data_IF_840116195063
#
_entry.id   IF_840116195063
#
_cell.length_a   1.000
_cell.length_b   1.000
_cell.length_c   1.000
_cell.angle_alpha   90.00
_cell.angle_beta   90.00
_cell.angle_gamma   90.00
#
_symmetry.space_group_name_H-M   'P 1'
#
loop_
_entity.id
_entity.type
_entity.pdbx_description
1 polymer ?
#
# COMPACT_ATOMS: atom_id res chain seq x y z
N UNK A 1 -36.79 -7.21 17.58
CA UNK A 1 -36.55 -5.72 17.36
C UNK A 1 -35.74 -5.45 16.40
N UNK A 2 -36.56 -5.31 14.88
CA UNK A 2 -35.61 -4.93 13.81
C UNK A 2 -34.51 -3.67 13.73
N UNK A 3 -33.44 -3.78 13.88
CA UNK A 3 -32.36 -2.62 13.67
C UNK A 3 -32.88 -1.40 13.74
N UNK A 4 -32.83 -0.88 15.42
CA UNK A 4 -33.18 0.54 15.86
C UNK A 4 -31.73 0.66 15.84
N UNK A 5 -30.79 1.62 14.93
CA UNK A 5 -29.62 1.72 14.38
C UNK A 5 -28.60 1.29 14.99
N UNK A 6 -27.97 1.09 13.23
CA UNK A 6 -26.20 0.05 13.89
C UNK A 6 -25.12 0.98 14.88
N UNK A 7 -25.63 2.13 14.99
CA UNK A 7 -24.68 2.47 16.18
C UNK A 7 -25.56 2.85 17.68
N UNK A 8 -24.77 2.17 18.42
CA UNK A 8 -25.30 2.70 19.87
C UNK A 8 -24.01 2.62 20.64
N UNK A 9 -24.65 2.75 22.31
CA UNK A 9 -23.54 3.47 23.13
C UNK A 9 -21.98 2.06 23.41
N UNK A 10 -22.15 1.49 22.71
CA UNK A 10 -20.98 -0.12 22.81
C UNK A 10 -20.10 0.48 21.36
N UNK A 11 -20.81 1.25 20.42
CA UNK A 11 -20.02 0.99 19.09
C UNK A 11 -18.58 1.08 19.25
N UNK A 12 -17.72 0.63 18.86
CA UNK A 12 -16.36 1.00 18.71
C UNK A 12 -15.96 2.11 17.04
N UNK A 13 -15.28 3.10 17.30
CA UNK A 13 -14.84 4.11 16.97
C UNK A 13 -13.68 3.66 16.00
N UNK A 14 -13.48 3.57 14.76
CA UNK A 14 -12.32 3.34 13.76
C UNK A 14 -12.42 4.58 12.77
N UNK A 15 -11.28 4.96 12.61
CA UNK A 15 -10.83 6.55 11.91
C UNK A 15 -10.00 6.21 10.62
N UNK A 16 -10.00 7.54 9.83
CA UNK A 16 -9.01 7.40 8.91
C UNK A 16 -8.56 8.92 9.13
N UNK A 17 -7.31 8.96 9.18
CA UNK A 17 -6.50 10.52 8.99
C UNK A 17 -6.06 10.83 7.52
N UNK A 18 -6.37 11.94 6.98
CA UNK A 18 -5.87 12.17 6.00
C UNK A 18 -5.97 14.03 5.32
N UNK A 19 -5.77 14.22 4.26
CA UNK A 19 -6.04 15.21 4.00
C UNK A 19 -5.24 15.43 2.60
N UNK A 20 -6.15 15.49 0.98
CA UNK A 20 -7.81 15.53 1.20
C UNK A 20 -8.42 13.96 1.38
N UNK A 21 -9.66 14.16 1.80
CA UNK A 21 -9.98 12.51 2.21
C UNK A 21 -11.51 12.30 1.72
N UNK A 22 -12.16 12.86 0.92
CA UNK A 22 -13.23 12.96 0.53
C UNK A 22 -13.63 11.93 -0.39
N UNK A 23 -12.48 11.19 -1.08
CA UNK A 23 -12.75 10.40 -2.00
C UNK A 23 -12.62 9.23 -1.76
N UNK A 24 -12.11 8.86 -0.51
CA UNK A 24 -11.83 7.88 0.45
C UNK A 24 -12.62 6.69 0.14
N UNK A 25 -12.37 5.12 -0.23
CA UNK A 25 -13.25 4.60 -0.02
C UNK A 25 -13.21 3.35 1.07
N UNK A 26 -12.14 3.83 2.07
CA UNK A 26 -12.13 2.79 3.06
C UNK A 26 -13.27 3.20 3.98
N UNK A 27 -13.96 4.10 4.03
CA UNK A 27 -15.33 3.71 5.20
C UNK A 27 -16.64 3.37 4.19
N UNK A 28 -16.51 2.96 3.35
CA UNK A 28 -17.60 2.12 2.38
C UNK A 28 -17.21 0.99 2.47
N UNK A 29 -15.73 0.56 2.51
CA UNK A 29 -15.02 -0.83 2.93
C UNK A 29 -15.06 -1.38 3.89
N UNK A 30 -15.25 -0.66 4.74
CA UNK A 30 -14.88 -1.03 6.10
C UNK A 30 -16.13 -1.46 6.91
N UNK A 31 -16.85 -0.62 6.55
CA UNK A 31 -18.92 -0.39 7.18
C UNK A 31 -19.37 -1.53 6.62
N UNK A 32 -19.13 -1.87 5.44
CA UNK A 32 -19.56 -3.14 4.93
C UNK A 32 -19.05 -4.11 5.26
N UNK A 33 -17.84 -4.33 5.61
CA UNK A 33 -17.38 -5.72 5.93
C UNK A 33 -18.01 -5.45 7.70
N UNK A 34 -18.10 -5.08 8.34
CA UNK A 34 -18.66 -4.75 9.85
C UNK A 34 -20.09 -5.19 9.92
N UNK A 35 -20.68 -4.95 8.59
CA UNK A 35 -22.44 -4.55 8.61
C UNK A 35 -22.32 -6.52 8.51
N UNK A 36 -21.37 -7.23 7.58
CA UNK A 36 -21.74 -8.16 6.78
C UNK A 36 -21.45 -8.96 8.08
N UNK A 37 -20.92 -8.79 9.18
CA UNK A 37 -19.91 -9.84 10.04
C UNK A 37 -20.90 -9.63 11.43
N UNK A 38 -21.62 -8.53 11.05
CA UNK A 38 -22.18 -8.07 12.57
C UNK A 38 -21.80 -7.67 13.69
N UNK A 39 -20.23 -6.74 13.12
CA UNK A 39 -19.79 -6.38 14.40
C UNK A 39 -20.04 -4.63 14.63
N UNK A 40 -20.12 -4.68 15.74
CA UNK A 40 -20.73 -3.12 16.36
C UNK A 40 -19.28 -2.52 16.15
N UNK A 41 -19.23 -1.88 14.96
CA UNK A 41 -18.11 -1.08 14.78
C UNK A 41 -18.56 0.04 13.58
N UNK A 42 -17.92 1.53 13.99
CA UNK A 42 -17.56 2.01 13.11
C UNK A 42 -16.71 2.52 12.26
N UNK A 43 -16.74 3.29 11.11
CA UNK A 43 -15.38 3.51 9.95
C UNK A 43 -15.84 4.57 9.88
N UNK A 44 -15.09 6.32 10.05
CA UNK A 44 -15.29 7.68 9.82
C UNK A 44 -14.05 8.10 9.16
N UNK A 45 -14.15 9.10 8.19
CA UNK A 45 -13.18 9.78 7.74
C UNK A 45 -13.04 10.70 8.43
N UNK A 46 -11.71 11.82 8.91
CA UNK A 46 -11.41 12.77 9.52
C UNK A 46 -10.27 13.53 8.47
N UNK A 47 -10.81 14.47 8.04
CA UNK A 47 -9.76 15.59 7.27
C UNK A 47 -8.55 15.91 8.24
N UNK A 48 -7.42 15.46 8.21
CA UNK A 48 -6.42 15.80 9.75
C UNK A 48 -5.01 16.06 8.66
N UNK A 49 -4.39 17.15 8.52
CA UNK A 49 -3.06 17.95 8.08
C UNK A 49 -2.12 17.35 9.11
N UNK A 50 -0.71 17.38 9.13
CA UNK A 50 0.03 17.38 9.95
C UNK A 50 0.17 18.29 11.02
N UNK A 51 -0.22 19.51 10.84
CA UNK A 51 -0.77 20.38 11.87
C UNK A 51 -1.49 20.60 13.00
N UNK A 52 -2.79 19.53 12.72
CA UNK A 52 -3.80 19.32 14.16
C UNK A 52 -3.09 17.52 14.22
N UNK A 53 -2.21 16.75 13.89
CA UNK A 53 -1.76 15.87 13.92
C UNK A 53 -1.69 15.15 15.72
N UNK A 54 -1.38 16.01 16.28
CA UNK A 54 -0.37 15.67 17.51
C UNK A 54 -1.87 15.50 18.47
N UNK A 55 -2.39 16.71 18.69
CA UNK A 55 -4.34 16.84 19.43
C UNK A 55 -4.91 15.94 18.71
N UNK A 56 -5.35 15.50 17.51
CA UNK A 56 -6.24 14.64 17.06
C UNK A 56 -5.92 13.27 17.90
N UNK A 57 -4.44 13.03 17.51
CA UNK A 57 -3.84 11.19 18.06
C UNK A 57 -4.26 11.35 19.74
N UNK A 58 -3.72 12.11 20.25
CA UNK A 58 -4.06 12.68 21.73
C UNK A 58 -5.81 12.61 22.04
N UNK A 59 -6.37 12.85 21.08
CA UNK A 59 -8.27 12.91 21.39
C UNK A 59 -8.71 11.08 21.60
N UNK A 60 -7.84 10.84 19.99
CA UNK A 60 -8.49 9.84 19.87
C UNK A 60 -7.86 8.67 20.61
N UNK A 61 -6.59 8.44 21.55
CA UNK A 61 -6.75 8.20 23.43
C UNK A 61 -7.75 8.52 23.94
N UNK A 62 -7.62 9.59 24.02
CA UNK A 62 -8.77 9.89 25.25
C UNK A 62 -9.94 9.32 25.19
N UNK A 63 -10.55 9.12 23.94
CA UNK A 63 -11.47 8.83 23.13
C UNK A 63 -11.70 7.04 23.80
N UNK A 64 -10.71 6.37 23.54
CA UNK A 64 -10.43 5.09 23.43
C UNK A 64 -10.70 4.32 21.91
N UNK A 65 -10.86 5.20 20.73
CA UNK A 65 -10.86 4.92 19.67
C UNK A 65 -9.89 3.56 19.60
N UNK A 66 -10.77 2.45 18.80
CA UNK A 66 -10.28 1.31 18.40
C UNK A 66 -8.78 1.38 17.50
N UNK A 67 -8.81 2.10 16.87
CA UNK A 67 -7.65 2.38 15.96
C UNK A 67 -7.84 3.50 14.44
N UNK A 68 -7.21 3.19 13.64
CA UNK A 68 -7.33 3.98 12.76
C UNK A 68 -6.05 4.01 11.52
N UNK A 69 -6.68 4.04 10.49
CA UNK A 69 -5.50 4.66 9.13
C UNK A 69 -5.27 5.68 9.32
N UNK A 70 -3.50 5.62 8.64
CA UNK A 70 -3.43 6.95 8.36
C UNK A 70 -2.84 7.09 7.11
N UNK A 71 -3.11 8.21 6.06
CA UNK A 71 -2.58 8.54 4.84
C UNK A 71 -2.13 10.09 4.51
N UNK A 72 -1.81 10.33 3.68
CA UNK A 72 -1.17 11.68 3.26
C UNK A 72 -1.69 12.90 3.56
N UNK A 73 -1.12 13.35 4.56
CA UNK A 73 0.45 13.46 4.43
C UNK A 73 1.26 13.11 5.83
N UNK A 74 0.17 12.57 6.71
CA UNK A 74 0.22 12.21 7.80
C UNK A 74 1.30 10.27 8.41
N UNK A 75 1.41 9.73 6.95
CA UNK A 75 1.92 8.79 7.30
C UNK A 75 3.06 8.31 8.17
N UNK A 76 4.44 9.46 7.66
CA UNK A 76 5.73 9.45 8.61
C UNK A 76 5.76 10.21 9.80
N UNK A 77 4.71 11.68 9.84
CA UNK A 77 4.39 12.52 11.02
C UNK A 77 3.73 11.59 12.08
N UNK A 78 2.98 11.19 12.03
CA UNK A 78 2.83 10.21 13.19
C UNK A 78 3.64 9.48 14.24
N UNK A 79 4.57 8.62 13.51
CA UNK A 79 5.93 8.05 14.05
C UNK A 79 5.76 8.35 15.71
N UNK A 80 6.40 10.08 15.43
CA UNK A 80 6.66 10.42 17.01
C UNK A 80 5.65 10.59 18.00
N UNK A 81 4.22 10.00 17.51
CA UNK A 81 3.37 9.96 18.30
C UNK A 81 2.88 8.57 19.23
N UNK A 82 3.57 7.51 18.27
CA UNK A 82 3.14 5.93 18.55
C UNK A 82 4.18 5.34 19.85
N UNK A 83 3.52 4.38 20.52
CA UNK A 83 4.45 4.28 21.74
C UNK A 83 5.20 2.41 21.24
N UNK A 84 4.72 1.91 20.24
CA UNK A 84 5.58 1.18 19.31
C UNK A 84 5.36 1.23 17.69
N UNK A 85 6.38 0.25 17.19
CA UNK A 85 6.34 0.06 15.74
C UNK A 85 6.15 -1.39 15.40
N UNK A 86 5.71 -1.99 15.13
CA UNK A 86 5.82 -3.24 14.13
C UNK A 86 6.97 -3.35 13.09
N UNK A 87 7.90 -4.52 12.85
CA UNK A 87 8.86 -5.07 12.04
C UNK A 87 8.35 -3.84 10.57
N UNK A 88 7.24 -3.99 10.06
CA UNK A 88 7.07 -3.34 8.47
C UNK A 88 6.88 -1.80 8.64
N UNK A 89 7.07 -1.27 9.70
CA UNK A 89 6.38 -0.02 10.10
C UNK A 89 7.80 0.98 10.48
N UNK A 90 8.62 0.26 11.08
CA UNK A 90 9.81 0.05 11.53
C UNK A 90 10.79 0.53 10.09
N UNK A 91 11.33 -0.45 8.92
CA UNK A 91 11.89 -0.81 8.15
C UNK A 91 11.19 0.30 6.78
N UNK A 92 9.96 0.55 7.04
CA UNK A 92 9.40 1.59 5.82
C UNK A 92 9.71 3.00 6.23
N UNK A 93 9.87 3.14 7.72
CA UNK A 93 9.70 4.56 8.14
C UNK A 93 8.23 5.34 8.04
N UNK A 94 7.21 4.63 8.17
CA UNK A 94 5.52 5.04 7.82
C UNK A 94 4.90 3.77 8.72
N UNK A 95 3.61 4.55 8.86
CA UNK A 95 2.96 3.80 9.28
C UNK A 95 1.68 4.30 8.67
N UNK A 96 0.82 3.36 8.12
CA UNK A 96 -0.76 3.58 7.31
C UNK A 96 -2.05 2.77 8.35
N UNK A 97 -1.67 2.56 9.58
CA UNK A 97 -2.57 1.64 10.38
C UNK A 97 -2.17 1.83 12.22
N UNK A 98 -2.96 2.03 13.05
CA UNK A 98 -2.76 2.01 14.09
C UNK A 98 -4.06 1.37 14.94
N UNK A 99 -3.54 0.53 15.89
CA UNK A 99 -4.32 -0.18 16.92
C UNK A 99 -4.02 0.45 18.04
N UNK A 100 -4.88 1.13 18.92
CA UNK A 100 -4.96 1.01 20.04
C UNK A 100 -5.23 -0.26 20.80
N UNK A 101 -4.67 -0.43 21.98
CA UNK A 101 -4.73 -1.44 22.77
C UNK A 101 -4.91 -0.26 24.38
N UNK A 102 -6.05 -0.75 25.22
CA UNK A 102 -5.72 0.26 26.51
C UNK A 102 -4.79 1.19 26.60
N UNK A 103 -5.07 2.42 25.51
CA UNK A 103 -4.39 3.81 25.41
C UNK A 103 -3.31 3.29 24.87
N UNK A 104 -2.42 2.02 24.39
CA UNK A 104 -1.37 2.26 23.77
C UNK A 104 -1.53 1.76 22.40
N UNK A 105 -0.55 2.67 22.00
CA UNK A 105 -1.06 3.24 20.34
C UNK A 105 0.28 2.20 19.83
N UNK A 106 0.09 1.02 18.87
CA UNK A 106 1.31 0.49 17.70
C UNK A 106 0.88 1.15 16.71
N UNK A 107 1.44 1.41 15.75
CA UNK A 107 1.36 1.29 14.35
C UNK A 107 2.15 0.74 13.75
N UNK A 108 1.70 0.21 12.48
CA UNK A 108 1.74 -0.78 11.29
C UNK A 108 1.94 -0.40 9.96
N UNK A 109 2.33 -0.84 9.07
CA UNK A 109 2.59 -0.83 7.37
C UNK A 109 1.81 -1.77 6.96
N UNK A 110 0.81 -1.71 6.60
CA UNK A 110 -0.42 -2.93 5.58
C UNK A 110 0.17 -2.44 4.21
N UNK A 111 0.77 -1.46 3.46
CA UNK A 111 0.71 -1.65 2.12
C UNK A 111 1.47 -2.54 1.90
N UNK A 112 2.65 -2.52 2.03
CA UNK A 112 3.32 -3.73 1.52
C UNK A 112 3.02 -5.30 1.31
N UNK A 113 2.33 -5.46 2.33
CA UNK A 113 2.04 -6.84 2.93
C UNK A 113 0.40 -6.78 1.81
N UNK A 114 -0.20 -5.78 1.93
CA UNK A 114 -1.24 -5.78 0.63
C UNK A 114 -0.76 -6.06 -0.41
N UNK A 115 0.59 -5.31 -0.79
CA UNK A 115 0.47 -5.88 -2.29
C UNK A 115 0.96 -7.18 -2.57
N UNK A 116 1.99 -7.90 -1.64
CA UNK A 116 2.04 -9.18 -1.97
C UNK A 116 1.17 -9.84 -1.72
N UNK A 117 0.21 -9.88 -0.64
CA UNK A 117 -1.13 -10.30 -0.31
C UNK A 117 -1.57 -10.68 -1.81
N UNK A 118 -2.31 -9.38 -2.67
CA UNK A 118 -2.49 -9.32 -3.93
C UNK A 118 -2.25 -10.50 -5.03
N UNK A 119 -0.60 -10.35 -5.07
CA UNK A 119 -0.31 -11.18 -5.82
C UNK A 119 -0.42 -12.53 -5.54
N UNK A 120 -0.41 -12.81 -4.90
CA UNK A 120 -0.21 -14.07 -3.91
C UNK A 120 -1.80 -14.44 -4.52
N UNK A 121 -2.85 -13.64 -4.54
CA UNK A 121 -4.37 -14.02 -4.72
C UNK A 121 -4.33 -14.34 -6.88
N UNK A 122 -3.02 -13.54 -7.68
CA UNK A 122 -3.45 -13.58 -8.59
C UNK A 122 -2.09 -15.37 -9.04
N UNK A 123 -1.78 -16.11 -7.94
CA UNK A 123 -1.18 -17.03 -7.99
C UNK A 123 0.41 -16.79 -8.14
N UNK A 124 0.64 -15.53 -8.52
CA UNK A 124 2.19 -15.28 -7.91
C UNK A 124 2.76 -15.34 -6.65
N UNK A 125 3.99 -15.80 -6.97
CA UNK A 125 5.01 -15.97 -5.59
C UNK A 125 6.56 -15.27 -5.84
N UNK A 126 6.90 -14.60 -4.79
CA UNK A 126 7.74 -13.72 -4.71
C UNK A 126 9.27 -14.50 -4.80
N UNK A 127 9.04 -15.39 -3.91
CA UNK A 127 10.02 -16.53 -3.82
C UNK A 127 11.41 -16.29 -4.66
N UNK A 128 12.49 -16.14 -4.73
CA UNK A 128 13.32 -16.52 -5.32
C UNK A 128 13.12 -15.97 -7.13
N UNK A 129 12.25 -14.77 -7.03
CA UNK A 129 12.04 -14.01 -8.29
C UNK A 129 13.15 -12.83 -8.06
N UNK A 130 12.89 -12.05 -9.26
CA UNK A 130 13.87 -11.07 -9.57
C UNK A 130 12.68 -9.40 -10.02
N UNK A 131 12.97 -8.45 -9.16
CA UNK A 131 11.71 -7.32 -9.36
C UNK A 131 12.26 -5.94 -10.02
N UNK A 132 11.82 -5.81 -10.99
CA UNK A 132 12.50 -4.18 -11.29
C UNK A 132 11.11 -3.06 -10.65
N UNK A 133 11.79 -2.04 -10.08
CA UNK A 133 10.05 -1.23 -9.35
C UNK A 133 10.29 -0.11 -9.58
N UNK A 134 9.68 0.90 -10.18
CA UNK A 134 10.05 2.03 -10.65
C UNK A 134 9.03 3.18 -9.34
N UNK A 135 10.33 3.74 -8.63
CA UNK A 135 9.57 4.80 -7.11
C UNK A 135 10.43 4.60 -6.06
N UNK A 136 10.07 5.71 -5.26
CA UNK A 136 10.53 5.46 -4.06
C UNK A 136 10.10 6.25 -2.76
N UNK A 137 8.54 6.88 -3.28
CA UNK A 137 8.01 7.13 -2.54
C UNK A 137 6.96 5.90 -1.52
N UNK A 138 6.04 6.88 -0.90
CA UNK A 138 4.72 6.19 -0.16
C UNK A 138 4.33 4.67 -0.21
N UNK A 139 4.15 4.18 -1.43
CA UNK A 139 3.89 3.27 -2.32
C UNK A 139 4.81 2.43 -2.60
N UNK A 140 6.02 3.00 -2.95
CA UNK A 140 7.23 2.35 -3.26
C UNK A 140 8.04 1.35 -2.16
N UNK A 141 8.22 2.70 -1.12
CA UNK A 141 9.27 1.97 -0.36
C UNK A 141 7.93 0.78 0.98
N UNK A 142 7.33 0.60 1.06
CA UNK A 142 6.22 -0.68 1.38
C UNK A 142 6.48 -1.80 0.68
N UNK A 143 6.21 -1.82 -0.69
CA UNK A 143 6.45 -2.61 -1.90
C UNK A 143 8.13 -3.13 -1.59
N UNK A 144 8.66 -2.35 -1.92
CA UNK A 144 10.42 -2.81 -1.40
C UNK A 144 10.56 -3.55 -0.60
N UNK A 145 10.54 -3.22 0.81
CA UNK A 145 10.52 -3.88 1.96
C UNK A 145 9.98 -5.03 1.97
N UNK A 146 8.58 -4.96 1.81
CA UNK A 146 8.07 -6.22 1.85
C UNK A 146 7.82 -7.93 0.54
N UNK A 147 7.90 -7.25 -0.40
CA UNK A 147 8.39 -7.80 -1.40
C UNK A 147 9.81 -8.72 -1.13
N UNK A 148 10.38 -7.73 0.17
CA UNK A 148 12.42 -8.35 0.18
C UNK A 148 11.77 -9.62 1.42
N UNK A 149 10.88 -9.10 2.26
CA UNK A 149 10.48 -10.04 3.53
C UNK A 149 9.55 -11.45 2.59
N UNK A 150 8.77 -11.19 1.65
CA UNK A 150 8.58 -12.29 0.84
C UNK A 150 9.68 -13.15 0.26
N UNK A 151 11.09 -12.61 0.15
CA UNK A 151 11.80 -13.87 -0.01
C UNK A 151 12.29 -13.61 -1.96
N UNK A 152 11.79 -12.16 -1.95
CA UNK A 152 12.68 -11.86 -3.70
C UNK A 152 14.47 -12.10 -3.66
N UNK A 153 14.46 -12.60 -4.63
CA UNK A 153 16.18 -12.24 -5.02
C UNK A 153 16.95 -11.52 -5.44
N UNK A 154 16.13 -10.63 -5.78
CA UNK A 154 16.85 -9.40 -6.59
C UNK A 154 15.42 -7.82 -6.91
N UNK A 155 16.05 -7.16 -6.21
CA UNK A 155 14.92 -5.97 -6.58
C UNK A 155 16.27 -4.58 -6.78
N UNK A 156 15.65 -4.09 -8.36
CA UNK A 156 16.35 -3.26 -8.99
C UNK A 156 15.48 -2.08 -8.59
N UNK A 157 15.72 -0.94 -7.69
CA UNK A 157 15.00 0.42 -7.70
C UNK A 157 15.03 1.49 -8.62
N UNK A 158 14.55 1.86 -9.61
CA UNK A 158 14.70 3.23 -10.22
C UNK A 158 14.20 4.07 -9.38
N UNK A 159 15.00 5.52 -9.29
CA UNK A 159 14.17 6.68 -9.22
C UNK A 159 14.78 7.96 -9.44
N UNK A 160 13.80 8.38 -9.36
CA UNK A 160 14.44 10.23 -10.45
C UNK A 160 15.39 10.94 -10.14
N UNK A 161 16.38 11.46 -10.14
CA UNK A 161 17.73 11.51 -9.45
C UNK A 161 17.36 13.23 -9.07
N UNK A 162 16.55 13.37 -8.51
CA UNK A 162 15.98 14.37 -7.66
C UNK A 162 16.35 14.79 -6.08
N UNK A 163 15.35 15.22 -5.18
CA UNK A 163 15.54 15.27 -3.86
C UNK A 163 15.08 13.93 -3.31
N UNK A 164 14.48 13.37 -3.86
CA UNK A 164 13.69 11.94 -3.38
C UNK A 164 14.16 10.58 -3.62
N UNK A 165 15.62 10.73 -4.01
CA UNK A 165 16.40 9.39 -4.74
C UNK A 165 17.42 8.82 -3.44
N UNK A 166 17.78 9.93 -2.57
CA UNK A 166 18.13 9.37 -1.10
C UNK A 166 17.44 8.71 -0.10
N UNK A 167 15.57 8.56 -0.60
CA UNK A 167 14.86 8.23 0.19
C UNK A 167 15.00 6.11 -0.45
N UNK A 168 15.60 6.57 -1.79
CA UNK A 168 15.58 5.00 -2.79
C UNK A 168 17.05 4.13 -2.42
N UNK A 169 17.83 5.13 -2.16
CA UNK A 169 19.25 5.09 -1.73
C UNK A 169 19.43 3.95 0.07
N UNK A 170 18.83 5.32 0.79
CA UNK A 170 18.11 4.17 1.79
C UNK A 170 17.59 3.05 1.99
N UNK A 171 16.20 3.22 1.03
CA UNK A 171 15.44 1.42 0.87
C UNK A 171 16.65 0.68 0.83
N UNK A 172 17.85 0.98 -0.23
CA UNK A 172 18.59 0.07 -0.52
C UNK A 172 19.30 -0.11 0.38
N UNK A 173 20.20 0.40 1.24
CA UNK A 173 20.87 0.16 2.21
C UNK A 173 19.64 -0.68 3.54
N UNK A 174 18.58 -0.23 3.87
CA UNK A 174 17.81 -1.04 4.94
C UNK A 174 17.65 -2.62 4.18
N UNK A 175 17.40 -3.01 3.10
CA UNK A 175 17.49 -3.96 2.69
C UNK A 175 18.79 -4.99 2.62
N UNK A 176 19.92 -4.57 2.12
CA UNK A 176 21.04 -5.20 2.15
C UNK A 176 21.64 -4.84 3.61
N UNK A 177 21.81 -4.25 4.16
CA UNK A 177 22.39 -4.05 5.75
C UNK A 177 21.26 -5.00 6.56
N UNK A 178 20.79 -3.97 7.18
CA UNK A 178 19.38 -4.18 8.32
C UNK A 178 18.39 -5.21 8.05
N UNK A 179 17.70 -5.61 6.80
CA UNK A 179 17.58 -6.99 6.48
C UNK A 179 17.82 -8.06 5.97
N UNK A 180 18.78 -8.40 5.94
CA UNK A 180 20.02 -9.07 6.03
C UNK A 180 19.97 -10.72 5.94
N UNK A 181 18.59 -11.09 7.15
CA UNK A 181 18.13 -12.23 7.15
C UNK A 181 17.45 -12.82 6.06
N UNK A 182 17.04 -11.81 4.65
CA UNK A 182 15.99 -12.64 3.74
C UNK A 182 16.77 -12.71 2.59
N UNK A 183 18.13 -12.33 2.56
CA UNK A 183 19.43 -12.36 1.80
C UNK A 183 18.97 -12.06 0.23
N UNK A 184 18.11 -10.97 -0.06
CA UNK A 184 17.79 -10.15 -0.95
C UNK A 184 18.77 -9.39 -1.31
N UNK A 185 18.99 -8.88 -2.83
CA UNK A 185 20.21 -8.13 -3.10
C UNK A 185 19.88 -6.97 -4.17
N UNK A 186 19.51 -5.66 -3.43
CA UNK A 186 18.83 -4.54 -3.22
C UNK A 186 19.71 -3.71 -4.39
N UNK A 187 19.41 -3.09 -5.52
CA UNK A 187 20.53 -2.28 -6.45
C UNK A 187 19.58 -0.69 -6.78
N UNK A 188 20.04 -0.05 -6.95
CA UNK A 188 19.29 1.84 -6.77
C UNK A 188 19.84 2.07 -8.46
N UNK A 189 18.95 2.73 -8.81
CA UNK A 189 19.48 3.39 -10.22
C UNK A 189 18.59 4.39 -10.81
N UNK A 190 19.43 5.73 -11.41
CA UNK A 190 18.32 6.73 -11.91
C UNK A 190 17.61 6.27 -12.65
N UNK A 191 16.32 6.73 -12.56
CA UNK A 191 15.22 6.50 -13.44
C UNK A 191 15.61 6.92 -15.21
N UNK A 192 16.38 7.96 -15.11
CA UNK A 192 16.76 8.99 -16.22
C UNK A 192 17.96 7.78 -17.22
N UNK A 193 18.47 6.56 -16.79
CA UNK A 193 19.30 5.88 -17.49
C UNK A 193 18.02 4.96 -18.04
N UNK A 194 17.72 5.08 -19.09
CA UNK A 194 16.38 4.58 -19.40
C UNK A 194 17.26 2.78 -20.28
N UNK A 195 18.52 3.03 -20.72
CA UNK A 195 19.33 1.86 -20.82
C UNK A 195 19.48 0.78 -20.05
N UNK A 196 19.62 1.14 -18.27
CA UNK A 196 20.21 0.18 -17.21
C UNK A 196 18.15 -0.36 -17.15
N UNK A 197 17.30 0.76 -17.52
CA UNK A 197 16.07 0.10 -17.40
C UNK A 197 15.30 -0.69 -17.91
N UNK A 198 16.11 -0.67 -19.59
CA UNK A 198 15.69 -2.12 -20.08
C UNK A 198 16.46 -2.87 -19.44
N UNK A 199 17.59 -3.04 -19.01
CA UNK A 199 18.56 -4.58 -18.69
C UNK A 199 18.11 -4.91 -17.94
N UNK A 200 17.58 -4.11 -17.32
CA UNK A 200 17.29 -4.69 -15.65
C UNK A 200 15.63 -5.74 -15.88
N UNK A 201 14.94 -4.89 -16.47
CA UNK A 201 13.35 -5.29 -16.87
C UNK A 201 13.42 -6.76 -17.51
N UNK A 202 14.63 -6.53 -18.40
CA UNK A 202 14.81 -7.64 -19.88
C UNK A 202 15.11 -9.15 -18.42
N UNK A 203 15.84 -8.71 -17.36
CA UNK A 203 16.05 -9.92 -16.28
C UNK A 203 14.96 -10.65 -15.09
N UNK A 204 14.15 -9.17 -15.25
CA UNK A 204 13.12 -9.65 -14.04
C UNK A 204 11.81 -10.14 -14.79
N UNK A 205 11.28 -10.77 -13.35
CA UNK A 205 10.12 -11.29 -13.67
C UNK A 205 8.99 -10.39 -13.23
N UNK A 206 9.26 -9.27 -12.64
CA UNK A 206 7.73 -8.62 -12.34
C UNK A 206 8.40 -6.99 -12.67
N UNK A 207 7.33 -6.18 -12.97
CA UNK A 207 7.90 -5.12 -13.15
C UNK A 207 6.61 -4.45 -12.24
N UNK A 208 7.19 -3.63 -11.57
CA UNK A 208 6.08 -2.70 -10.47
C UNK A 208 6.62 -1.26 -10.77
N UNK A 209 5.07 -0.72 -10.61
CA UNK A 209 5.27 0.77 -10.64
C UNK A 209 4.84 1.50 -9.36
N UNK A 210 5.66 2.24 -8.64
CA UNK A 210 5.51 2.83 -7.34
C UNK A 210 4.72 3.86 -6.88
N UNK A 211 4.83 4.48 -8.11
CA UNK A 211 4.41 5.77 -8.64
C UNK A 211 3.01 6.44 -8.81
N UNK A 212 3.36 7.41 -8.66
CA UNK A 212 1.57 8.22 -9.07
C UNK A 212 1.48 8.32 -10.63
N UNK A 213 2.61 7.75 -11.31
CA UNK A 213 2.65 8.22 -13.07
C UNK A 213 1.29 7.09 -13.55
N UNK A 214 0.16 7.44 -14.22
CA UNK A 214 -0.83 7.21 -14.95
C UNK A 214 -1.98 7.63 -13.88
N UNK A 215 -2.07 8.40 -12.77
CA UNK A 215 -3.10 8.97 -12.03
C UNK A 215 -2.86 10.24 -12.47
N UNK A 216 -4.41 11.02 -12.07
CA UNK A 216 -4.42 12.73 -11.87
C UNK A 216 -3.15 13.08 -11.38
N UNK A 217 -2.18 14.36 -11.69
CA UNK A 217 -2.52 15.25 -13.06
C UNK A 217 -1.81 14.24 -13.84
N UNK A 218 -0.99 12.73 -13.79
CA UNK A 218 0.12 12.23 -14.82
C UNK A 218 -1.18 11.85 -15.71
N UNK A 219 -2.14 11.32 -16.07
CA UNK A 219 -2.82 10.46 -16.50
C UNK A 219 -2.47 10.12 -17.75
N UNK A 220 -2.65 9.01 -18.67
CA UNK A 220 -2.35 9.22 -20.10
C UNK A 220 -0.50 8.70 -20.35
N UNK A 221 -0.39 9.40 -19.15
CA UNK A 221 1.24 8.68 -19.03
C UNK A 221 2.25 7.22 -18.26
N UNK A 222 2.79 7.17 -18.82
CA UNK A 222 3.90 5.52 -18.11
C UNK A 222 5.21 5.99 -17.86
N UNK A 223 5.89 5.08 -17.13
CA UNK A 223 6.73 4.89 -16.41
C UNK A 223 7.81 4.67 -17.75
N UNK A 224 7.23 3.31 -18.50
CA UNK A 224 7.95 2.97 -20.11
C UNK A 224 7.45 4.01 -21.07
N UNK A 225 8.31 4.62 -21.70
CA UNK A 225 8.55 5.01 -22.65
C UNK A 225 8.59 4.14 -24.20
N UNK A 226 9.24 3.42 -23.75
CA UNK A 226 9.42 2.41 -25.13
C UNK A 226 8.56 0.77 -25.07
N UNK A 227 7.84 0.71 -25.20
CA UNK A 227 6.59 -0.82 -25.65
C UNK A 227 7.91 -2.16 -25.46
N UNK A 228 9.23 -2.05 -26.04
CA UNK A 228 9.92 -2.81 -26.54
C UNK A 228 10.62 -3.75 -25.04
N UNK A 229 10.38 -2.74 -24.43
CA UNK A 229 10.97 -3.18 -22.92
C UNK A 229 10.03 -4.08 -22.02
N UNK A 230 9.02 -4.35 -22.45
CA UNK A 230 7.94 -5.27 -22.34
C UNK A 230 7.74 -6.48 -22.80
N UNK A 231 7.81 -8.04 -22.29
CA UNK A 231 7.61 -9.00 -22.71
C UNK A 231 6.59 -9.65 -22.12
N UNK A 232 5.76 -10.84 -23.18
CA UNK A 232 4.52 -11.23 -22.57
C UNK A 232 4.65 -12.73 -21.69
N UNK A 233 5.45 -12.72 -20.89
CA UNK A 233 6.20 -13.31 -19.46
C UNK A 233 6.29 -12.97 -18.52
N UNK A 234 6.55 -11.32 -18.45
CA UNK A 234 6.38 -10.21 -17.63
C UNK A 234 5.26 -9.95 -16.66
N UNK A 235 5.52 -9.68 -15.62
CA UNK A 235 4.42 -9.76 -15.00
C UNK A 235 4.48 -8.44 -14.37
N UNK A 236 3.41 -7.61 -14.98
CA UNK A 236 3.64 -5.62 -14.68
C UNK A 236 2.50 -5.58 -13.67
N UNK A 237 2.69 -4.31 -12.84
CA UNK A 237 1.69 -3.97 -11.30
C UNK A 237 2.19 -2.76 -11.22
N UNK A 238 0.76 -2.21 -11.17
CA UNK A 238 0.68 -1.06 -10.75
C UNK A 238 0.00 -0.38 -9.47
N UNK A 239 0.17 0.29 -8.91
CA UNK A 239 -0.21 0.84 -8.17
C UNK A 239 -1.57 1.85 -8.47
N UNK A 240 -1.24 2.86 -9.05
CA UNK A 240 -2.35 3.24 -10.12
C UNK A 240 -3.99 2.19 -9.79
N UNK A 241 -4.76 2.71 -9.47
CA UNK A 241 -6.45 2.28 -9.85
C UNK A 241 -7.59 3.08 -10.15
N UNK A 242 -7.12 4.65 -10.45
CA UNK A 242 -7.73 5.45 -10.73
C UNK A 242 -6.92 5.73 -11.91
N UNK A 243 -7.02 5.90 -13.06
CA UNK A 243 -8.04 5.18 -13.69
C UNK A 243 -7.76 3.78 -13.79
N UNK A 244 -8.92 2.42 -13.56
CA UNK A 244 -8.68 1.32 -13.11
C UNK A 244 -7.43 0.77 -14.10
N UNK A 245 -7.49 1.41 -15.64
CA UNK A 245 -6.51 1.17 -16.60
C UNK A 245 -5.88 2.11 -16.65
N UNK A 246 -4.85 2.14 -16.54
CA UNK A 246 -3.44 2.70 -16.40
C UNK A 246 -3.00 3.34 -18.25
N UNK A 247 -2.27 3.63 -18.53
CA UNK A 247 -1.12 3.96 -19.94
C UNK A 247 -0.11 2.30 -19.54
N UNK A 248 0.83 2.35 -18.53
CA UNK A 248 0.90 0.90 -18.41
C UNK A 248 0.71 -0.39 -18.45
N UNK A 249 -0.30 -0.47 -17.86
CA UNK A 249 -1.66 -1.48 -18.19
C UNK A 249 -2.01 -1.71 -19.76
N UNK A 250 -2.39 -0.79 -20.51
CA UNK A 250 -2.54 -0.85 -22.21
C UNK A 250 -1.46 -1.67 -22.16
N UNK A 251 -0.10 -0.66 -22.06
CA UNK A 251 0.99 -1.09 -22.83
C UNK A 251 1.69 -2.56 -22.29
N UNK A 252 1.31 -3.36 -21.10
CA UNK A 252 1.58 -4.35 -20.44
C UNK A 252 0.63 -5.48 -21.55
N UNK A 253 -0.59 -5.17 -21.81
CA UNK A 253 -1.39 -5.89 -22.36
C UNK A 253 -1.36 -6.20 -23.99
N UNK A 254 -0.92 -5.34 -24.72
CA UNK A 254 -0.75 -5.02 -26.00
C UNK A 254 0.52 -6.07 -26.39
N UNK A 255 1.36 -6.17 -25.01
CA UNK A 255 2.47 -7.59 -25.66
C UNK A 255 2.11 -8.70 -24.78
N UNK A 256 0.63 -8.79 -24.63
CA UNK A 256 0.49 -10.34 -24.02
C UNK A 256 1.30 -10.47 -22.27
N UNK A 257 1.48 -9.11 -21.71
CA UNK A 257 2.09 -9.26 -20.29
C UNK A 257 0.79 -9.67 -19.13
N UNK A 258 0.69 -10.40 -18.08
CA UNK A 258 -0.14 -10.31 -16.74
C UNK A 258 0.11 -8.89 -16.56
N UNK A 259 -0.86 -7.99 -16.48
CA UNK A 259 -1.03 -6.30 -15.64
C UNK A 259 -2.26 -6.81 -14.52
N UNK A 260 -2.05 -6.28 -13.80
CA UNK A 260 -2.53 -6.38 -12.37
C UNK A 260 -2.06 -4.29 -12.03
N UNK A 261 -3.69 -3.86 -11.96
CA UNK A 261 -3.34 -2.32 -10.99
C UNK A 261 -3.74 -2.76 -9.64
N UNK A 262 -3.88 -1.17 -9.25
CA UNK A 262 -3.68 -1.01 -7.83
C UNK A 262 -4.44 -1.42 -6.84
N UNK A 263 -5.87 -1.85 -7.48
CA UNK A 263 -7.10 -1.93 -6.72
C UNK A 263 -6.90 -2.98 -5.60
N UNK A 264 -6.13 -4.09 -6.21
CA UNK A 264 -6.51 -5.55 -5.33
C UNK A 264 -5.28 -4.62 -3.81
N UNK A 265 -4.00 -4.20 -4.32
CA UNK A 265 -3.22 -3.77 -3.06
C UNK A 265 -4.16 -3.27 -1.76
N UNK A 266 -5.02 -1.90 -2.70
CA UNK A 266 -5.95 -1.10 -1.88
C UNK A 266 -6.61 -1.81 -0.82
N UNK A 267 -7.75 -2.73 -1.53
CA UNK A 267 -8.24 -3.65 -0.69
C UNK A 267 -7.38 -3.97 0.14
N UNK A 268 -6.75 -5.06 0.00
CA UNK A 268 -5.54 -6.45 0.76
C UNK A 268 -4.78 -5.23 1.98
N UNK A 269 -4.35 -3.83 1.76
CA UNK A 269 -4.07 -3.03 2.79
C UNK A 269 -5.05 -3.11 3.62
N UNK A 270 -6.38 -2.71 3.39
CA UNK A 270 -7.17 -2.83 4.42
C UNK A 270 -7.69 -3.70 4.61
N UNK A 271 -7.72 -5.52 4.48
CA UNK A 271 -8.14 -6.09 4.61
C UNK A 271 -7.51 -6.55 5.83
N UNK A 272 -6.36 -5.88 5.99
CA UNK A 272 -5.20 -6.73 6.83
C UNK A 272 -5.27 -5.67 7.89
N UNK A 273 -5.84 -4.58 7.48
CA UNK A 273 -5.92 -3.35 8.81
C UNK A 273 -7.45 -3.63 9.80
N UNK A 274 -8.18 -4.28 8.77
CA UNK A 274 -8.99 -4.38 9.82
C UNK A 274 -9.32 -6.16 10.94
N UNK A 275 -8.28 -6.71 10.14
CA UNK A 275 -7.93 -8.06 10.76
C UNK A 275 -7.20 -7.80 12.10
N UNK A 276 -6.03 -6.79 12.46
CA UNK A 276 -5.86 -5.53 12.91
C UNK A 276 -6.47 -5.52 14.32
N UNK A 277 -7.71 -4.91 13.60
CA UNK A 277 -9.06 -3.57 14.80
C UNK A 277 -9.22 -5.00 15.65
N UNK A 278 -9.57 -6.35 14.71
CA UNK A 278 -10.90 -6.87 15.01
C UNK A 278 -10.94 -7.87 15.28
N UNK A 279 -9.76 -8.22 14.99
CA UNK A 279 -9.21 -10.10 15.04
C UNK A 279 -9.91 -11.05 14.22
N UNK A 280 -10.68 -10.45 13.32
CA UNK A 280 -11.19 -11.63 11.91
C UNK A 280 -11.10 -11.13 10.52
N UNK A 281 -11.25 -12.10 9.97
CA UNK A 281 -10.67 -11.72 8.63
C UNK A 281 -11.56 -10.54 7.31
N UNK A 282 -11.40 -9.70 6.95
CA UNK A 282 -12.47 -8.97 6.19
C UNK A 282 -13.07 -10.35 4.90
N UNK A 283 -14.12 -10.08 4.93
CA UNK A 283 -14.77 -10.84 3.65
C UNK A 283 -14.66 -10.28 2.24
N UNK A 284 -13.48 -10.20 2.34
CA UNK A 284 -12.72 -9.30 0.57
C UNK A 284 -13.44 -9.74 -0.59
N UNK A 285 -14.29 -11.02 -0.91
CA UNK A 285 -14.51 -11.77 -2.09
C UNK A 285 -16.28 -11.17 -1.98
N UNK A 286 -16.70 -10.68 -0.83
CA UNK A 286 -17.91 -9.81 -0.43
C UNK A 286 -17.80 -8.45 -0.79
N UNK A 287 -16.63 -7.91 -0.61
CA UNK A 287 -16.52 -6.45 -0.76
C UNK A 287 -16.40 -6.18 -2.28
N UNK A 288 -15.23 -7.37 -2.91
CA UNK A 288 -15.24 -6.97 -3.99
C UNK A 288 -16.47 -7.00 -5.22
N UNK A 289 -17.32 -8.04 -4.59
CA UNK A 289 -18.71 -7.95 -5.46
C UNK A 289 -19.49 -6.58 -5.48
N UNK A 290 -19.60 -6.10 -3.91
CA UNK A 290 -20.63 -4.58 -3.70
C UNK A 290 -19.96 -3.45 -4.32
N UNK A 291 -18.55 -3.66 -3.94
CA UNK A 291 -17.90 -2.47 -4.38
C UNK A 291 -17.29 -2.21 -5.87
N UNK A 292 -16.64 -2.88 -5.94
CA UNK A 292 -16.05 -3.08 -7.45
C UNK A 292 -16.02 -4.00 -8.46
N UNK A 293 -17.02 -4.66 -8.62
CA UNK A 293 -17.64 -5.56 -9.74
C UNK A 293 -17.61 -4.97 -11.03
N UNK A 294 -17.54 -3.25 -11.29
CA UNK A 294 -17.15 -3.09 -12.26
C UNK A 294 -16.14 -2.49 -12.73
N UNK A 295 -14.89 -3.33 -12.08
CA UNK A 295 -13.29 -2.24 -11.42
C UNK A 295 -12.28 -3.46 -11.89
N UNK A 296 -13.05 -4.28 -11.67
CA UNK A 296 -12.11 -6.28 -11.01
C UNK A 296 -12.43 -7.00 -12.58
#
# INVERSE_FOLDING_TARGET
MKNAGRIDGRTQLIGLLATPIGHSLSPAMHNLAFEKLGLNNAYMAFEVGNEQLEEVVRGMRALNIRGYNVSMPNKTAILQYLDELDDSAKFTGAVNTVVNTDSKLKGYSTDGSGYVRNLREHGIDLKGKKMTLVGSGGAATPIAIEAAQAGLAEISIFARNDQFFARAEENVRIINEDMKHTQVKANIYPLENQEQLREEIRTSHILANGTGVGMKPLEGKSVIEDVSMLRSDLIVTDVVYSPAKSKLMEQAESVGATAINGLGMMLWQGALAFELWTGQEMPVAYIKEQLFADKL
#
